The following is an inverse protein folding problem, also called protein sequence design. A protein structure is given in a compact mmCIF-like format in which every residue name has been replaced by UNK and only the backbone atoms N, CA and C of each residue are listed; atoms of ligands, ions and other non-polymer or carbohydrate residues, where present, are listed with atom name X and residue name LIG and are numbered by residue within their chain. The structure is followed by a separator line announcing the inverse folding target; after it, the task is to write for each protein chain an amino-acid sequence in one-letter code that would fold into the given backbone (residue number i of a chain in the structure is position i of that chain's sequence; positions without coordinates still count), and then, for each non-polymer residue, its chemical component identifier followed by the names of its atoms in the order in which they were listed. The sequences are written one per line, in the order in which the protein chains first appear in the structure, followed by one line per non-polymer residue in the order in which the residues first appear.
data_IF_987241853343
#
_entry.id   IF_987241853343
#
_cell.length_a   1.000
_cell.length_b   1.000
_cell.length_c   1.000
_cell.angle_alpha   90.00
_cell.angle_beta   90.00
_cell.angle_gamma   90.00
#
_symmetry.space_group_name_H-M   'P 1'
#
loop_
_entity.id
_entity.type
_entity.pdbx_description
1 polymer ?
#
# COMPACT_ATOMS: atom_id res chain seq x y z
N UNK A 1 -0.35 -9.67 -25.61
CA UNK A 1 0.85 -9.85 -24.39
C UNK A 1 -0.04 -10.38 -23.32
N UNK A 2 0.48 -11.22 -22.38
CA UNK A 2 -0.68 -11.08 -21.23
C UNK A 2 -0.16 -10.80 -19.88
N UNK A 3 -1.12 -10.79 -19.12
CA UNK A 3 -0.13 -9.94 -17.87
C UNK A 3 0.11 -11.19 -17.14
N UNK A 4 1.71 -11.16 -16.50
CA UNK A 4 2.08 -11.32 -15.53
C UNK A 4 1.53 -12.13 -14.17
N UNK A 5 1.61 -13.06 -13.67
CA UNK A 5 0.87 -14.03 -12.00
C UNK A 5 1.86 -14.20 -11.90
N UNK A 6 1.38 -15.09 -10.64
CA UNK A 6 2.03 -15.55 -9.52
C UNK A 6 2.69 -17.27 -10.33
N UNK A 7 2.16 -17.85 -11.41
CA UNK A 7 2.55 -19.23 -12.19
C UNK A 7 3.64 -18.19 -13.17
N UNK A 8 3.29 -16.98 -13.70
CA UNK A 8 4.20 -16.57 -14.60
C UNK A 8 4.88 -15.47 -14.15
N UNK A 9 5.67 -15.33 -13.32
CA UNK A 9 6.40 -13.76 -12.72
C UNK A 9 6.75 -12.91 -14.47
N UNK A 10 7.52 -12.08 -14.20
CA UNK A 10 7.96 -11.43 -15.00
C UNK A 10 9.55 -11.52 -15.14
N UNK A 11 10.04 -12.27 -16.47
CA UNK A 11 11.35 -12.34 -16.69
C UNK A 11 12.39 -11.53 -16.14
N UNK A 12 12.28 -10.12 -16.39
CA UNK A 12 12.66 -9.05 -16.45
C UNK A 12 13.32 -8.22 -14.28
N UNK A 13 12.39 -8.38 -13.85
CA UNK A 13 12.37 -7.92 -12.96
C UNK A 13 11.44 -8.74 -11.40
N UNK A 14 11.09 -10.27 -11.85
CA UNK A 14 10.54 -11.22 -11.06
C UNK A 14 9.24 -10.75 -10.46
N UNK A 15 8.72 -9.72 -10.41
CA UNK A 15 7.48 -9.52 -9.82
C UNK A 15 6.41 -10.01 -10.59
N UNK A 16 5.09 -10.23 -9.88
CA UNK A 16 3.74 -11.08 -10.21
C UNK A 16 2.70 -10.08 -10.77
N UNK A 17 3.09 -8.70 -11.33
CA UNK A 17 2.09 -8.31 -11.01
C UNK A 17 2.56 -7.28 -11.95
N UNK A 18 1.64 -6.46 -12.94
CA UNK A 18 1.71 -4.80 -14.03
C UNK A 18 2.17 -5.11 -15.00
N UNK A 19 3.40 -6.26 -15.16
CA UNK A 19 4.03 -6.26 -16.06
C UNK A 19 3.16 -7.29 -17.68
N UNK A 20 4.01 -7.21 -18.10
CA UNK A 20 3.65 -7.95 -19.45
C UNK A 20 4.34 -9.08 -20.08
N UNK A 21 3.98 -10.12 -20.59
CA UNK A 21 4.82 -11.39 -21.24
C UNK A 21 4.09 -11.30 -22.57
N UNK A 22 4.77 -11.72 -23.51
CA UNK A 22 4.57 -12.60 -24.90
C UNK A 22 3.71 -13.94 -24.66
N UNK A 23 2.82 -14.27 -25.42
CA UNK A 23 2.42 -15.47 -24.88
C UNK A 23 3.54 -16.62 -24.90
N UNK A 24 4.19 -16.42 -26.25
CA UNK A 24 5.66 -17.36 -26.44
C UNK A 24 6.93 -17.12 -26.24
N UNK A 25 6.86 -16.17 -24.68
CA UNK A 25 7.55 -15.67 -23.75
C UNK A 25 8.94 -15.10 -24.62
N UNK A 26 9.12 -14.57 -25.80
CA UNK A 26 10.09 -14.06 -26.54
C UNK A 26 9.96 -12.29 -26.16
N UNK A 27 9.22 -12.26 -25.44
CA UNK A 27 9.41 -10.45 -24.93
C UNK A 27 8.46 -10.43 -23.69
N UNK A 28 8.70 -9.48 -22.74
CA UNK A 28 8.10 -8.86 -22.01
C UNK A 28 8.65 -7.73 -22.17
N UNK A 29 7.31 -7.06 -21.43
CA UNK A 29 7.38 -5.30 -21.15
C UNK A 29 7.23 -5.03 -19.72
N UNK A 30 8.20 -4.45 -19.12
CA UNK A 30 8.72 -4.64 -17.85
C UNK A 30 8.19 -3.06 -17.00
N UNK A 31 7.54 -2.75 -16.03
CA UNK A 31 7.01 -1.63 -15.67
C UNK A 31 8.43 -0.69 -14.56
N UNK A 32 9.29 -1.91 -14.51
CA UNK A 32 10.18 -1.09 -12.98
C UNK A 32 11.50 -1.37 -13.79
N UNK A 33 12.29 -1.70 -14.74
CA UNK A 33 13.55 -2.32 -15.43
C UNK A 33 13.49 -1.42 -16.71
N UNK A 34 14.58 -0.32 -16.95
CA UNK A 34 14.79 -0.09 -18.22
C UNK A 34 15.83 -0.70 -18.56
N UNK A 35 16.86 -0.58 -17.97
CA UNK A 35 18.37 -1.75 -18.89
C UNK A 35 17.81 -2.48 -19.30
N UNK A 36 18.74 -2.93 -20.89
CA UNK A 36 18.42 -3.80 -21.58
C UNK A 36 17.21 -3.90 -22.57
N UNK A 37 16.17 -2.58 -22.07
CA UNK A 37 14.93 -2.95 -22.97
C UNK A 37 15.81 -1.97 -24.47
N UNK A 38 14.92 -3.02 -25.68
CA UNK A 38 14.75 -2.31 -26.78
C UNK A 38 13.94 -0.84 -27.38
N UNK A 39 12.82 -0.53 -26.12
CA UNK A 39 12.35 0.89 -26.01
C UNK A 39 11.62 0.81 -24.73
N UNK A 40 11.01 2.43 -24.89
CA UNK A 40 9.76 2.14 -24.40
C UNK A 40 8.65 2.08 -24.83
N UNK A 41 7.57 1.39 -24.28
CA UNK A 41 6.31 0.91 -24.86
C UNK A 41 4.98 2.03 -24.22
N UNK A 42 4.85 2.63 -24.73
CA UNK A 42 3.91 4.15 -23.92
C UNK A 42 4.11 3.70 -22.38
N UNK A 43 3.14 3.84 -21.70
CA UNK A 43 2.76 3.89 -20.13
C UNK A 43 2.54 2.45 -19.77
N UNK A 44 2.80 1.34 -20.69
CA UNK A 44 2.94 0.06 -20.00
C UNK A 44 4.26 -0.12 -19.38
N UNK A 45 5.39 0.70 -19.40
CA UNK A 45 7.21 0.34 -19.49
C UNK A 45 7.62 -0.06 -20.43
N UNK A 46 8.95 -0.73 -20.45
CA UNK A 46 10.14 -0.28 -21.29
C UNK A 46 9.91 -2.42 -21.82
N UNK A 47 10.14 -2.24 -23.25
CA UNK A 47 10.02 -3.75 -23.79
C UNK A 47 11.35 -4.66 -24.54
N UNK A 48 11.28 -5.49 -23.53
CA UNK A 48 12.53 -6.57 -23.78
C UNK A 48 12.35 -7.59 -24.58
N UNK A 49 13.47 -7.98 -25.25
CA UNK A 49 13.09 -8.93 -26.51
C UNK A 49 14.05 -9.87 -26.02
N UNK A 50 13.77 -11.29 -26.28
CA UNK A 50 14.82 -12.63 -25.81
C UNK A 50 14.67 -13.08 -26.89
N UNK A 51 15.69 -13.47 -27.28
CA UNK A 51 16.40 -14.11 -28.61
C UNK A 51 15.84 -15.98 -28.31
N UNK A 52 15.66 -16.54 -28.71
CA UNK A 52 15.18 -18.02 -28.73
C UNK A 52 16.54 -18.67 -28.98
N UNK A 53 17.47 -18.21 -29.32
CA UNK A 53 18.96 -19.50 -29.67
C UNK A 53 19.62 -18.79 -28.44
N UNK A 54 19.58 -17.88 -27.51
CA UNK A 54 20.79 -17.58 -26.89
C UNK A 54 19.90 -18.44 -25.44
N UNK A 55 20.76 -19.20 -25.10
CA UNK A 55 20.54 -19.93 -24.02
C UNK A 55 20.54 -19.14 -22.35
N UNK A 56 19.40 -18.22 -22.60
CA UNK A 56 19.37 -17.50 -21.42
C UNK A 56 19.25 -18.43 -20.18
N UNK A 57 19.70 -18.68 -19.46
CA UNK A 57 19.48 -19.33 -18.48
C UNK A 57 18.17 -18.78 -17.54
N UNK A 58 17.27 -18.65 -17.52
CA UNK A 58 16.03 -18.14 -16.43
C UNK A 58 16.96 -18.17 -15.64
N UNK A 59 17.03 -17.30 -14.22
CA UNK A 59 17.23 -17.28 -13.39
C UNK A 59 15.92 -18.28 -12.23
N UNK A 60 16.48 -19.65 -12.50
CA UNK A 60 15.43 -20.69 -11.64
C UNK A 60 15.04 -19.42 -9.92
N UNK A 61 14.41 -18.86 -10.03
CA UNK A 61 14.57 -18.37 -8.97
C UNK A 61 14.50 -19.39 -7.75
N UNK A 62 15.54 -19.28 -7.18
CA UNK A 62 15.38 -20.10 -5.11
C UNK A 62 14.83 -19.21 -4.51
N UNK A 63 13.23 -18.46 -5.01
CA UNK A 63 12.22 -18.67 -3.92
C UNK A 63 11.60 -19.97 -4.49
N UNK A 64 12.09 -20.61 -3.10
CA UNK A 64 10.95 -21.69 -2.52
C UNK A 64 9.69 -21.05 -2.58
N UNK A 65 8.64 -20.94 -3.62
CA UNK A 65 7.11 -20.69 -3.00
C UNK A 65 7.24 -21.22 -1.83
N UNK A 66 7.15 -20.56 -1.12
CA UNK A 66 6.66 -20.77 0.61
C UNK A 66 4.90 -20.88 0.30
N UNK A 67 4.22 -22.23 -0.25
CA UNK A 67 3.01 -22.24 -0.60
C UNK A 67 2.40 -21.76 0.25
N UNK A 68 1.96 -20.72 1.17
CA UNK A 68 1.22 -20.40 2.16
C UNK A 68 -0.20 -21.77 2.41
N UNK A 69 0.53 -22.51 3.03
CA UNK A 69 -0.29 -23.55 3.81
C UNK A 69 -1.64 -22.83 3.96
N UNK A 70 -2.84 -23.04 3.15
CA UNK A 70 -4.14 -22.66 3.85
C UNK A 70 -4.40 -23.54 5.09
N UNK A 71 -3.87 -23.33 6.27
CA UNK A 71 -4.40 -23.46 7.32
C UNK A 71 -5.87 -23.50 6.76
N UNK A 72 -6.82 -24.48 7.09
CA UNK A 72 -8.23 -24.36 6.78
C UNK A 72 -8.42 -23.13 7.32
N UNK A 73 -10.22 -22.77 7.25
CA UNK A 73 -10.76 -21.68 8.12
C UNK A 73 -10.39 -21.94 9.73
N UNK A 74 -9.60 -20.88 10.02
CA UNK A 74 -9.45 -20.98 11.33
C UNK A 74 -10.46 -20.53 12.28
N UNK A 75 -10.73 -21.36 12.77
CA UNK A 75 -12.17 -21.19 13.44
C UNK A 75 -12.08 -20.45 14.87
N UNK A 76 -11.77 -19.02 14.10
CA UNK A 76 -11.24 -17.67 15.01
C UNK A 76 -12.87 -17.24 14.92
N UNK A 77 -13.51 -17.98 16.10
CA UNK A 77 -14.18 -17.25 16.85
C UNK A 77 -14.39 -15.76 16.43
N UNK A 78 -15.98 -15.47 16.33
CA UNK A 78 -16.39 -14.01 15.76
C UNK A 78 -16.01 -13.07 16.63
N UNK A 79 -14.75 -12.60 17.14
CA UNK A 79 -14.41 -11.11 18.02
C UNK A 79 -14.55 -10.40 17.11
N UNK A 80 -15.67 -9.81 17.12
CA UNK A 80 -15.80 -8.32 16.77
C UNK A 80 -14.82 -7.39 17.30
N UNK A 81 -13.59 -6.92 16.90
CA UNK A 81 -12.18 -6.31 16.60
C UNK A 81 -13.11 -5.05 16.63
N UNK A 82 -13.27 -4.55 17.82
CA UNK A 82 -13.66 -3.01 18.40
C UNK A 82 -12.40 -1.91 17.55
N UNK A 83 -12.66 -1.28 16.47
CA UNK A 83 -11.74 -0.85 15.91
C UNK A 83 -11.41 0.96 16.66
N UNK A 84 -12.73 1.31 17.19
CA UNK A 84 -12.48 2.35 17.49
C UNK A 84 -11.99 2.55 18.65
N UNK A 85 -12.46 1.57 19.76
CA UNK A 85 -11.44 1.38 20.55
C UNK A 85 -9.75 1.06 20.72
N UNK A 86 -9.37 0.74 19.79
CA UNK A 86 -8.03 0.45 19.26
C UNK A 86 -7.21 1.59 18.47
N UNK A 87 -8.44 2.16 17.79
CA UNK A 87 -7.59 3.71 17.25
C UNK A 87 -7.27 4.58 18.56
N UNK A 88 -8.37 4.48 19.67
CA UNK A 88 -8.20 5.34 20.79
C UNK A 88 -6.98 5.13 21.18
N UNK A 89 -6.42 3.60 21.47
CA UNK A 89 -5.68 3.11 22.60
C UNK A 89 -4.57 3.36 21.63
N UNK A 90 -4.21 3.28 20.70
CA UNK A 90 -2.97 3.78 19.10
C UNK A 90 -2.42 5.12 19.28
N UNK A 91 -4.09 5.87 19.21
CA UNK A 91 -3.85 7.35 19.38
C UNK A 91 -2.62 8.00 20.74
N UNK A 92 -3.75 7.29 21.76
CA UNK A 92 -2.94 7.67 23.73
C UNK A 92 -1.59 6.62 23.39
N UNK A 93 -1.18 6.10 22.55
CA UNK A 93 0.31 5.36 22.57
C UNK A 93 1.09 6.18 21.67
N UNK A 94 0.47 7.20 20.72
CA UNK A 94 1.40 7.88 19.56
C UNK A 94 2.43 8.93 20.51
N UNK A 95 2.97 9.01 20.75
CA UNK A 95 3.81 10.16 21.16
C UNK A 95 4.14 11.70 20.54
N UNK A 96 4.39 11.96 20.54
CA UNK A 96 4.61 13.86 20.13
C UNK A 96 5.90 13.80 19.42
N UNK A 97 6.65 13.11 20.08
CA UNK A 97 8.22 12.59 19.12
C UNK A 97 8.00 12.03 18.47
N UNK A 98 7.04 10.66 17.88
CA UNK A 98 6.86 9.73 16.84
C UNK A 98 6.22 10.31 15.76
N UNK A 99 4.87 11.76 16.49
CA UNK A 99 4.12 12.49 15.27
C UNK A 99 4.87 13.55 14.70
N UNK A 100 5.99 13.73 15.18
CA UNK A 100 7.10 14.84 14.65
C UNK A 100 8.08 13.95 13.64
N UNK A 101 7.93 12.94 14.08
CA UNK A 101 9.30 12.15 13.02
C UNK A 101 9.21 12.20 12.00
N UNK A 102 7.47 11.35 12.20
CA UNK A 102 6.57 10.80 10.68
C UNK A 102 6.39 11.89 10.25
N UNK A 103 5.85 13.28 10.94
CA UNK A 103 5.70 14.54 9.88
C UNK A 103 6.91 15.26 9.06
N UNK A 104 8.00 15.47 9.56
CA UNK A 104 9.16 15.66 8.70
C UNK A 104 9.49 14.48 7.90
N UNK A 105 9.18 13.51 8.11
CA UNK A 105 9.86 11.88 7.25
C UNK A 105 8.75 12.22 5.83
N UNK A 106 7.49 12.54 5.91
CA UNK A 106 6.78 12.63 5.20
C UNK A 106 6.13 14.47 4.27
N UNK A 107 7.29 15.45 5.07
CA UNK A 107 7.09 16.61 4.66
C UNK A 107 5.69 17.38 4.73
N UNK A 108 4.98 16.93 5.86
CA UNK A 108 3.93 17.23 6.31
C UNK A 108 3.51 18.06 7.80
N UNK A 109 2.77 18.92 8.50
CA UNK A 109 2.79 19.34 9.34
C UNK A 109 2.64 17.85 10.36
N UNK A 110 2.38 18.14 11.78
CA UNK A 110 2.38 17.17 13.18
C UNK A 110 1.14 17.82 13.47
N UNK A 111 0.05 18.56 12.93
CA UNK A 111 -1.33 18.87 12.89
C UNK A 111 -2.12 18.10 12.25
N UNK A 112 -1.65 18.24 10.91
CA UNK A 112 -2.68 17.51 10.01
C UNK A 112 -2.63 16.06 10.43
N UNK A 113 -1.28 15.51 10.21
CA UNK A 113 -1.50 13.75 11.00
C UNK A 113 -2.49 13.80 12.26
N UNK A 114 -2.47 14.80 13.18
CA UNK A 114 -2.97 14.52 14.65
C UNK A 114 -4.63 14.61 13.95
N UNK A 115 -5.01 15.70 13.03
CA UNK A 115 -6.58 15.22 12.62
C UNK A 115 -6.67 13.90 11.76
N UNK A 116 -6.22 13.55 11.69
CA UNK A 116 -6.12 12.28 11.21
C UNK A 116 -6.05 11.22 11.96
N UNK A 117 -6.05 11.23 13.35
CA UNK A 117 -6.51 10.66 14.89
C UNK A 117 -4.24 9.66 14.70
N UNK A 118 -3.62 9.99 14.06
CA UNK A 118 -2.69 9.12 14.02
C UNK A 118 -2.04 8.31 15.26
N UNK A 119 -2.31 7.19 15.10
CA UNK A 119 -1.51 6.02 16.29
C UNK A 119 -0.25 6.11 16.17
N UNK A 120 0.46 4.99 17.42
CA UNK A 120 1.15 3.68 17.25
C UNK A 120 0.82 2.75 18.11
N UNK A 121 1.37 1.41 17.55
CA UNK A 121 0.98 0.36 17.76
C UNK A 121 2.30 -0.81 18.16
N UNK A 122 3.41 0.18 18.31
CA UNK A 122 3.93 -0.71 19.32
C UNK A 122 5.80 -0.89 17.57
N UNK A 123 5.02 -0.50 16.40
CA UNK A 123 5.58 -1.07 15.66
C UNK A 123 5.52 -0.23 14.01
N UNK A 124 4.31 0.41 13.95
CA UNK A 124 3.62 0.94 12.97
C UNK A 124 2.94 1.83 13.01
N UNK A 125 2.94 2.90 12.71
CA UNK A 125 2.04 4.20 12.63
C UNK A 125 0.50 3.67 12.33
N UNK A 126 -0.48 3.82 12.62
CA UNK A 126 -1.93 3.38 12.23
C UNK A 126 -2.75 4.92 12.16
N UNK A 127 -3.56 4.49 11.26
CA UNK A 127 -4.67 5.29 10.50
C UNK A 127 -6.25 4.73 10.46
N UNK A 128 -6.57 5.39 11.05
CA UNK A 128 -8.11 4.76 11.18
C UNK A 128 -8.78 5.00 9.58
N UNK A 129 -9.51 4.16 9.38
CA UNK A 129 -10.68 4.25 8.17
C UNK A 129 -11.99 3.91 8.98
N UNK A 130 -12.92 5.05 8.13
CA UNK A 130 -14.16 4.94 8.69
C UNK A 130 -15.43 4.75 7.61
N UNK A 131 -16.55 4.54 8.08
CA UNK A 131 -17.62 4.66 6.87
C UNK A 131 -18.49 4.93 6.52
N UNK A 132 -19.76 5.63 5.74
CA UNK A 132 -20.56 6.75 5.65
C UNK A 132 -21.05 6.93 7.03
N UNK A 133 -21.03 6.47 8.57
CA UNK A 133 -21.54 6.72 9.38
C UNK A 133 -20.44 7.07 10.51
N UNK A 134 -19.29 7.85 9.65
CA UNK A 134 -17.82 8.16 10.65
C UNK A 134 -17.95 6.87 11.61
N UNK A 135 -17.52 6.06 11.60
CA UNK A 135 -17.95 4.67 12.08
C UNK A 135 -16.39 3.94 12.06
N UNK A 136 -15.53 3.42 12.91
CA UNK A 136 -13.86 2.99 12.46
C UNK A 136 -14.15 1.88 12.04
N UNK A 137 -14.02 1.26 11.08
CA UNK A 137 -13.94 0.01 10.62
C UNK A 137 -12.85 -0.67 10.14
N UNK A 138 -11.52 -0.03 10.17
CA UNK A 138 -10.39 -0.07 10.43
C UNK A 138 -9.34 0.43 10.76
N UNK A 139 -7.92 -0.36 10.00
CA UNK A 139 -6.80 0.28 10.87
C UNK A 139 -5.71 0.19 9.74
N UNK A 140 -5.23 1.20 9.05
CA UNK A 140 -4.29 1.17 7.91
C UNK A 140 -2.97 1.59 8.68
N UNK A 141 -1.82 0.19 8.59
CA UNK A 141 -0.50 0.64 8.88
C UNK A 141 0.06 1.02 8.26
N UNK A 142 1.40 1.62 8.52
CA UNK A 142 2.55 2.50 7.61
C UNK A 142 3.51 1.86 8.99
N UNK A 143 4.79 1.63 8.34
CA UNK A 143 5.73 0.88 8.82
C UNK A 143 7.26 1.57 8.66
N UNK A 144 8.31 1.63 8.92
CA UNK A 144 9.35 2.81 9.08
C UNK A 144 9.71 2.57 7.78
N UNK A 145 9.73 1.63 6.80
CA UNK A 145 9.90 1.07 5.71
C UNK A 145 9.43 1.45 4.78
N UNK A 146 8.30 2.05 4.61
CA UNK A 146 7.28 2.10 3.68
C UNK A 146 6.03 1.26 3.34
N UNK A 147 6.44 0.07 4.30
CA UNK A 147 5.66 -1.03 3.69
C UNK A 147 3.94 -0.56 4.30
N UNK A 148 3.14 -0.73 3.53
CA UNK A 148 1.42 -0.36 4.38
C UNK A 148 0.77 -1.83 4.35
N UNK A 149 0.29 -2.21 5.06
CA UNK A 149 -0.87 -3.01 5.74
C UNK A 149 -2.03 -2.36 6.50
N UNK A 150 -3.38 -3.58 6.78
CA UNK A 150 -4.55 -3.24 7.43
C UNK A 150 -4.48 -4.45 8.51
N UNK A 151 -4.67 -4.02 10.21
CA UNK A 151 -5.02 -4.99 10.80
C UNK A 151 -6.04 -5.69 10.61
N UNK A 152 -5.90 -7.30 10.90
CA UNK A 152 -7.07 -7.84 10.41
C UNK A 152 -8.20 -7.86 10.93
N UNK A 153 -9.26 -7.90 9.95
CA UNK A 153 -10.97 -7.70 10.22
C UNK A 153 -10.63 -6.27 9.87
N UNK A 154 -9.73 -5.59 8.99
CA UNK A 154 -10.41 -3.91 8.94
C UNK A 154 -11.07 -3.86 7.50
N UNK A 155 -11.69 -3.21 7.10
CA UNK A 155 -12.47 -3.20 6.29
C UNK A 155 -12.03 -1.63 5.10
N UNK A 156 -11.38 -1.57 3.82
CA UNK A 156 -11.75 -0.10 3.40
C UNK A 156 -12.46 0.73 3.80
N UNK A 157 -11.98 1.93 3.97
CA UNK A 157 -12.87 2.83 4.42
C UNK A 157 -11.74 4.27 3.77
N UNK A 158 -13.09 5.71 4.63
CA UNK A 158 -12.25 7.03 4.38
C UNK A 158 -11.11 6.71 5.54
N UNK A 159 -10.60 8.02 5.28
CA UNK A 159 -9.27 9.03 6.25
C UNK A 159 -10.14 10.06 6.51
N UNK A 160 -10.72 9.73 7.59
CA UNK A 160 -11.59 11.36 7.80
C UNK A 160 -10.90 11.95 8.96
N UNK A 161 -10.59 13.04 8.61
CA UNK A 161 -9.74 13.67 9.05
C UNK A 161 -10.87 14.60 10.28
N UNK A 162 -10.31 15.10 11.62
CA UNK A 162 -11.15 15.75 12.41
C UNK A 162 -11.60 17.29 12.09
N UNK A 163 -12.57 17.92 12.29
CA UNK A 163 -12.27 19.15 11.99
C UNK A 163 -12.73 19.77 11.17
N UNK A 164 -13.50 18.94 10.04
CA UNK A 164 -13.65 19.19 8.43
C UNK A 164 -15.12 19.87 8.87
N UNK A 165 -15.11 21.06 8.59
CA UNK A 165 -16.28 21.97 8.11
C UNK A 165 -17.25 21.74 6.81
N UNK A 166 -18.08 22.49 6.32
CA UNK A 166 -18.65 22.24 5.62
C UNK A 166 -18.02 22.85 4.18
N UNK A 167 -17.87 22.53 3.37
CA UNK A 167 -17.10 23.00 2.30
C UNK A 167 -17.72 23.36 1.25
N UNK A 168 -17.35 23.97 -0.25
CA UNK A 168 -17.97 23.68 -1.17
C UNK A 168 -17.37 22.60 -2.03
N UNK A 169 -15.93 22.53 -1.42
CA UNK A 169 -15.20 21.33 -2.14
C UNK A 169 -14.49 20.40 -1.11
N UNK A 170 -14.46 19.70 -1.27
CA UNK A 170 -13.78 18.35 -0.70
C UNK A 170 -12.98 17.19 -1.80
N UNK A 171 -11.65 17.06 -1.20
CA UNK A 171 -10.64 16.47 -2.07
C UNK A 171 -10.43 15.22 -1.54
N UNK A 172 -10.91 13.84 -2.10
CA UNK A 172 -10.69 12.37 -1.79
C UNK A 172 -9.29 12.11 -2.00
N UNK A 173 -8.26 11.45 -1.20
CA UNK A 173 -7.24 11.00 -1.04
C UNK A 173 -7.31 9.82 -1.33
N UNK A 174 -5.90 9.27 -2.06
CA UNK A 174 -6.23 7.98 -2.17
C UNK A 174 -5.09 7.12 -0.55
N UNK A 175 -4.50 7.78 0.09
CA UNK A 175 -4.48 7.16 1.19
C UNK A 175 -4.37 8.31 2.77
N UNK A 176 -3.67 8.25 3.99
CA UNK A 176 -4.30 9.22 5.03
C UNK A 176 -2.64 9.73 4.86
N UNK A 177 -1.42 9.58 4.40
CA UNK A 177 -0.75 11.04 3.78
C UNK A 177 -0.64 11.54 3.24
N UNK A 178 -1.75 10.91 1.76
CA UNK A 178 -2.06 11.74 0.66
C UNK A 178 -2.67 13.75 1.26
N UNK A 179 -3.71 12.72 2.20
CA UNK A 179 -4.68 13.39 3.23
C UNK A 179 -3.91 14.62 3.75
N UNK A 180 -3.15 13.68 4.70
CA UNK A 180 -2.09 14.92 5.48
C UNK A 180 -1.48 16.05 4.54
N UNK A 181 -1.10 15.68 3.54
CA UNK A 181 -0.92 16.95 2.80
C UNK A 181 -1.64 17.85 2.22
N UNK A 182 -2.98 16.88 1.68
CA UNK A 182 -4.10 18.43 1.73
C UNK A 182 -4.63 18.89 2.39
N UNK A 183 -4.54 18.86 3.77
CA UNK A 183 -4.71 19.17 4.61
C UNK A 183 -3.98 20.31 5.31
N UNK A 184 -2.61 20.11 5.09
CA UNK A 184 -1.41 21.06 5.26
C UNK A 184 -1.71 22.38 4.20
N UNK A 185 -2.00 21.95 3.05
CA UNK A 185 -2.38 22.86 1.86
C UNK A 185 -3.69 23.54 2.05
N UNK A 186 -4.55 23.35 3.04
CA UNK A 186 -5.90 24.24 3.87
C UNK A 186 -6.94 23.55 3.06
N UNK A 187 -6.92 22.56 2.22
CA UNK A 187 -8.43 21.99 1.74
C UNK A 187 -9.16 20.87 2.76
N UNK A 188 -10.82 20.73 2.40
CA UNK A 188 -10.99 19.86 3.17
C UNK A 188 -10.74 18.73 2.12
N UNK A 189 -10.48 17.37 3.17
CA UNK A 189 -10.11 16.33 2.34
C UNK A 189 -10.67 15.08 3.15
#
# INVERSE_FOLDING_TARGET
MKRVNRETPCPVCGKTDWCLVSADKSAAICARIEEGSKKRSGDAGWLHLFDRTSNCQFPSSNFQLKKRIKTGPSAAVGMTVDFAKLSEQFASRCSQRQVRFLAQSLGVTANSLKRLNVGWDGEAFCFPMSDERSTIIGIRRRFGNGRKFCITGSKNGLFIPEGIEQAERVVICEGPTDCAAALDLGWSA
#
